data_IF_414629980764
#
_entry.id   IF_414629980764
#
_cell.length_a   1.000
_cell.length_b   1.000
_cell.length_c   1.000
_cell.angle_alpha   90.00
_cell.angle_beta   90.00
_cell.angle_gamma   90.00
#
_symmetry.space_group_name_H-M   'P 1'
#
loop_
_entity.id
_entity.type
_entity.pdbx_description
1 polymer ?
#
# COMPACT_ATOMS: atom_id res chain seq x y z
N UNK A 1 33.85 -32.79 -38.58
CA UNK A 1 32.75 -32.47 -38.61
C UNK A 1 32.55 -32.16 -40.51
N UNK A 2 32.08 -32.74 -41.70
CA UNK A 2 32.04 -32.21 -42.94
C UNK A 2 30.91 -31.23 -42.92
N UNK A 3 31.27 -30.19 -44.44
CA UNK A 3 30.40 -29.64 -44.46
C UNK A 3 28.85 -29.93 -45.30
N UNK A 4 28.63 -31.52 -45.22
CA UNK A 4 27.64 -32.31 -45.41
C UNK A 4 27.20 -32.79 -43.88
N UNK A 5 27.64 -32.74 -43.42
CA UNK A 5 26.90 -33.04 -41.81
C UNK A 5 26.39 -31.70 -40.84
N UNK A 6 26.80 -30.41 -41.59
CA UNK A 6 26.65 -29.49 -40.53
C UNK A 6 25.67 -28.93 -41.36
N UNK A 7 25.46 -28.69 -42.50
CA UNK A 7 24.15 -28.26 -43.74
C UNK A 7 22.95 -29.51 -42.87
N UNK A 8 22.98 -30.59 -43.03
CA UNK A 8 22.16 -31.53 -42.54
C UNK A 8 21.68 -30.95 -40.75
N UNK A 9 22.47 -30.63 -39.85
CA UNK A 9 22.62 -30.20 -38.74
C UNK A 9 21.75 -29.07 -38.60
N UNK A 10 21.86 -28.09 -39.26
CA UNK A 10 21.96 -26.59 -39.63
C UNK A 10 20.29 -26.65 -40.09
N UNK A 11 20.10 -27.53 -40.80
CA UNK A 11 18.87 -27.77 -41.48
C UNK A 11 17.66 -27.88 -40.59
N UNK A 12 18.03 -29.14 -39.76
CA UNK A 12 16.97 -29.91 -39.09
C UNK A 12 16.71 -28.68 -37.50
N UNK A 13 17.92 -27.48 -36.87
CA UNK A 13 17.90 -27.23 -36.14
C UNK A 13 16.76 -25.63 -36.42
N UNK A 14 16.89 -25.62 -37.81
CA UNK A 14 16.43 -24.20 -38.80
C UNK A 14 15.03 -24.19 -38.32
N UNK A 15 14.31 -25.57 -38.49
CA UNK A 15 13.00 -26.14 -38.63
C UNK A 15 12.66 -26.57 -37.44
N UNK A 16 13.41 -27.01 -35.79
CA UNK A 16 13.11 -26.41 -34.89
C UNK A 16 12.72 -25.12 -34.42
N UNK A 17 13.54 -24.24 -34.44
CA UNK A 17 13.18 -23.11 -33.96
C UNK A 17 12.39 -22.30 -34.68
N UNK A 18 12.00 -22.48 -35.93
CA UNK A 18 10.80 -22.17 -36.76
C UNK A 18 9.47 -22.73 -35.85
N UNK A 19 9.59 -23.87 -36.06
CA UNK A 19 8.11 -24.78 -34.56
C UNK A 19 8.22 -23.99 -33.69
N UNK A 20 9.44 -24.05 -32.91
CA UNK A 20 9.05 -23.25 -31.21
C UNK A 20 8.78 -21.45 -31.44
N UNK A 21 8.94 -20.84 -32.24
CA UNK A 21 8.67 -20.09 -32.47
C UNK A 21 6.96 -19.31 -33.08
N UNK A 22 6.30 -20.86 -33.82
CA UNK A 22 5.25 -20.47 -34.27
C UNK A 22 4.02 -21.43 -33.00
N UNK A 23 5.05 -22.17 -32.41
CA UNK A 23 4.07 -22.76 -30.81
C UNK A 23 3.87 -21.41 -30.11
N UNK A 24 5.16 -20.69 -29.73
CA UNK A 24 4.91 -19.15 -28.94
C UNK A 24 3.77 -18.43 -29.24
N UNK A 25 4.03 -18.21 -30.77
CA UNK A 25 2.95 -17.46 -31.11
C UNK A 25 1.31 -18.05 -30.77
N UNK A 26 1.18 -18.99 -31.22
CA UNK A 26 -0.19 -19.91 -30.75
C UNK A 26 -0.16 -19.33 -29.46
N UNK A 27 0.31 -19.91 -28.25
CA UNK A 27 0.46 -19.84 -26.95
C UNK A 27 -0.08 -18.40 -26.03
N UNK A 28 1.14 -17.42 -27.04
CA UNK A 28 0.76 -15.84 -26.71
C UNK A 28 -1.09 -15.26 -27.00
N UNK A 29 -1.31 -16.24 -28.00
CA UNK A 29 -2.70 -15.57 -28.64
C UNK A 29 -3.63 -16.51 -27.32
N UNK A 30 -3.59 -17.26 -27.04
CA UNK A 30 -3.95 -18.41 -26.08
C UNK A 30 -4.36 -17.25 -24.84
N UNK A 31 -2.57 -17.36 -24.28
CA UNK A 31 -2.81 -16.40 -23.00
C UNK A 31 -3.78 -14.77 -22.90
N UNK A 32 -2.98 -13.84 -24.31
CA UNK A 32 -3.92 -12.94 -24.50
C UNK A 32 -5.62 -12.91 -24.35
N UNK A 33 -5.83 -14.31 -24.43
CA UNK A 33 -7.68 -14.82 -24.46
C UNK A 33 -7.91 -14.65 -22.80
N UNK A 34 -6.66 -14.90 -22.19
CA UNK A 34 -6.73 -15.72 -20.29
C UNK A 34 -6.20 -13.84 -20.06
N UNK A 35 -5.95 -13.00 -20.87
CA UNK A 35 -5.94 -11.75 -19.67
C UNK A 35 -6.90 -11.16 -19.79
N UNK A 36 -8.09 -11.79 -18.76
CA UNK A 36 -9.01 -11.37 -18.83
C UNK A 36 -8.75 -9.69 -17.81
N UNK A 37 -8.83 -8.95 -17.75
CA UNK A 37 -8.59 -7.85 -17.03
C UNK A 37 -9.65 -7.43 -15.53
N UNK A 38 -9.20 -7.52 -14.60
CA UNK A 38 -9.84 -7.92 -13.12
C UNK A 38 -11.21 -6.92 -13.39
N UNK A 39 -10.97 -6.05 -14.17
CA UNK A 39 -12.89 -5.40 -14.56
C UNK A 39 -13.84 -5.65 -15.05
N UNK A 40 -13.72 -7.05 -15.83
CA UNK A 40 -14.68 -7.70 -16.63
C UNK A 40 -15.10 -8.83 -15.58
N UNK A 41 -14.62 -9.57 -15.12
CA UNK A 41 -15.11 -10.75 -14.06
C UNK A 41 -16.15 -9.95 -13.12
N UNK A 42 -15.95 -9.08 -12.51
CA UNK A 42 -17.10 -8.90 -11.91
C UNK A 42 -18.17 -8.80 -12.38
N UNK A 43 -18.52 -8.66 -14.07
CA UNK A 43 -19.81 -8.14 -14.18
C UNK A 43 -20.97 -9.24 -14.30
N UNK A 44 -19.74 -10.25 -14.48
CA UNK A 44 -21.19 -11.36 -14.94
C UNK A 44 -21.43 -11.90 -13.44
N UNK A 45 -20.84 -11.71 -12.35
CA UNK A 45 -21.18 -12.41 -10.77
C UNK A 45 -22.04 -11.69 -10.39
N UNK A 46 -22.17 -10.46 -10.58
CA UNK A 46 -23.48 -9.34 -9.94
C UNK A 46 -24.36 -9.67 -10.63
N UNK A 47 -24.31 -10.20 -12.06
CA UNK A 47 -25.78 -10.50 -12.80
C UNK A 47 -26.64 -11.86 -12.64
N UNK A 48 -25.85 -13.07 -12.20
CA UNK A 48 -26.45 -13.91 -11.08
C UNK A 48 -26.53 -13.87 -9.84
N UNK A 49 -26.24 -12.92 -8.96
CA UNK A 49 -26.43 -12.74 -7.62
C UNK A 49 -28.02 -12.07 -7.61
N UNK A 50 -28.60 -10.97 -8.84
CA UNK A 50 -29.43 -10.19 -8.93
C UNK A 50 -30.74 -10.87 -9.02
N UNK A 51 -31.03 -12.39 -9.66
CA UNK A 51 -31.72 -12.91 -9.69
C UNK A 51 -32.28 -14.03 -8.69
N UNK A 52 -31.72 -13.94 -7.37
CA UNK A 52 -32.40 -14.61 -6.03
C UNK A 52 -32.48 -14.02 -4.95
N UNK A 53 -32.85 -12.47 -5.05
CA UNK A 53 -33.44 -11.75 -4.21
C UNK A 53 -35.13 -12.01 -4.01
N UNK A 54 -35.21 -13.50 -2.87
CA UNK A 54 -36.77 -13.30 -2.09
C UNK A 54 -36.76 -12.11 -1.88
N UNK A 55 -38.24 -11.87 -2.31
CA UNK A 55 -39.31 -10.75 -1.80
C UNK A 55 -39.53 -10.93 -0.42
N UNK A 56 -39.11 -10.10 0.25
CA UNK A 56 -39.10 -9.96 2.06
C UNK A 56 -41.00 -10.27 2.35
N UNK A 57 -40.90 -11.17 3.11
CA UNK A 57 -42.69 -11.75 3.05
C UNK A 57 -42.65 -10.29 4.05
N UNK A 58 -43.26 -9.05 4.41
CA UNK A 58 -43.62 -8.88 5.34
C UNK A 58 -44.33 -7.40 4.47
N UNK A 59 -45.43 -7.21 4.93
CA UNK A 59 -46.55 -6.00 4.79
C UNK A 59 -45.85 -5.12 5.96
N UNK A 60 -45.47 -3.74 4.77
CA UNK A 60 -45.26 -2.58 5.25
C UNK A 60 -46.27 -1.64 5.27
N UNK A 61 -46.63 -1.33 7.21
CA UNK A 61 -47.40 -0.59 7.84
C UNK A 61 -47.30 1.29 7.00
N UNK A 62 -47.58 1.55 5.85
CA UNK A 62 -47.53 2.84 6.13
C UNK A 62 -48.31 3.83 6.70
N UNK A 63 -47.98 4.11 8.31
CA UNK A 63 -48.10 4.60 9.10
C UNK A 63 -46.81 5.53 10.14
N UNK A 64 -46.65 6.68 10.27
CA UNK A 64 -45.58 7.06 10.60
C UNK A 64 -44.02 7.27 9.87
N UNK A 65 -44.34 8.71 9.09
CA UNK A 65 -43.48 8.93 8.39
C UNK A 65 -42.35 9.67 9.40
N UNK A 66 -41.53 8.36 10.14
CA UNK A 66 -40.08 9.79 10.94
C UNK A 66 -39.21 9.99 9.61
N UNK A 67 -39.41 11.19 9.79
CA UNK A 67 -37.98 12.20 9.28
C UNK A 67 -37.03 11.43 10.34
N UNK A 68 -36.21 10.20 9.82
CA UNK A 68 -35.18 10.22 10.01
C UNK A 68 -34.32 11.12 9.27
N UNK A 69 -33.79 12.05 10.19
CA UNK A 69 -32.70 13.09 10.42
C UNK A 69 -31.46 12.20 10.25
N UNK A 70 -30.81 11.99 9.24
CA UNK A 70 -29.83 11.16 8.89
C UNK A 70 -29.17 11.96 9.29
N UNK A 71 -28.49 11.42 10.98
CA UNK A 71 -27.73 11.87 11.90
C UNK A 71 -27.00 11.15 10.92
N UNK A 72 -25.92 11.77 9.87
CA UNK A 72 -24.94 11.72 9.53
C UNK A 72 -23.67 11.77 10.74
N UNK A 73 -23.33 10.99 10.83
CA UNK A 73 -22.31 11.13 12.25
C UNK A 73 -21.09 11.46 11.28
N UNK A 74 -20.91 12.90 11.34
CA UNK A 74 -20.16 13.58 10.84
C UNK A 74 -18.79 12.56 11.51
N UNK A 75 -18.19 12.25 10.78
CA UNK A 75 -16.14 12.19 10.96
C UNK A 75 -15.90 12.84 12.06
N UNK A 76 -15.98 12.57 12.75
CA UNK A 76 -15.40 13.31 14.13
C UNK A 76 -14.14 13.86 14.04
N UNK A 77 -14.45 15.28 13.69
CA UNK A 77 -13.69 16.75 13.18
C UNK A 77 -13.26 16.32 14.95
N UNK A 78 -11.79 16.27 15.25
CA UNK A 78 -11.19 16.05 16.35
C UNK A 78 -10.50 17.53 15.75
N UNK A 79 -10.48 18.69 16.58
CA UNK A 79 -10.39 20.06 16.49
C UNK A 79 -8.40 19.80 16.76
N UNK A 80 -7.92 19.39 15.61
CA UNK A 80 -6.16 19.65 15.81
C UNK A 80 -5.68 20.96 16.23
N UNK A 81 -5.02 20.47 17.33
CA UNK A 81 -4.06 20.94 18.42
C UNK A 81 -2.95 22.16 17.13
N UNK A 82 -3.22 21.66 16.12
CA UNK A 82 -1.97 23.07 15.58
C UNK A 82 -2.97 24.13 15.00
N UNK A 83 -3.98 24.31 15.06
CA UNK A 83 -4.84 25.06 14.34
C UNK A 83 -4.76 26.71 15.16
N UNK A 84 -4.60 26.19 16.78
CA UNK A 84 -4.56 27.24 18.07
C UNK A 84 -3.28 27.25 18.33
N UNK A 85 -1.90 26.12 17.38
CA UNK A 85 -0.37 26.58 18.26
C UNK A 85 0.06 27.95 17.27
N UNK A 86 0.76 28.50 17.97
CA UNK A 86 1.66 29.70 17.00
C UNK A 86 3.38 29.10 17.03
N UNK A 87 3.67 29.36 16.00
CA UNK A 87 4.52 28.58 15.57
C UNK A 87 5.10 28.43 14.27
N UNK A 88 6.67 28.38 13.80
CA UNK A 88 6.65 27.83 12.67
C UNK A 88 7.15 26.65 12.16
N UNK A 89 6.10 25.81 11.34
CA UNK A 89 6.24 24.62 11.40
C UNK A 89 6.55 24.22 9.93
N UNK A 90 7.66 23.22 10.01
CA UNK A 90 8.06 22.96 8.80
C UNK A 90 7.35 21.51 8.07
N UNK A 91 7.80 21.27 6.94
CA UNK A 91 7.03 20.27 5.98
C UNK A 91 8.25 19.46 5.31
N UNK A 92 8.32 18.87 5.93
CA UNK A 92 9.52 17.91 5.50
C UNK A 92 9.26 16.95 4.67
N UNK A 93 9.94 16.17 3.47
CA UNK A 93 10.07 15.17 2.76
C UNK A 93 10.12 13.94 2.93
N UNK A 94 9.34 13.09 2.18
CA UNK A 94 9.48 11.15 2.43
C UNK A 94 9.02 11.18 1.00
N UNK A 95 10.39 10.47 0.83
CA UNK A 95 10.37 9.85 -1.16
C UNK A 95 9.56 8.68 -0.95
N UNK A 96 8.55 8.18 -1.58
CA UNK A 96 8.17 6.85 -2.43
C UNK A 96 8.80 6.06 -3.11
N UNK A 97 9.93 5.22 -3.23
CA UNK A 97 10.58 5.16 -4.35
C UNK A 97 10.93 3.29 -4.60
N UNK A 98 10.85 2.75 -5.80
CA UNK A 98 11.16 1.68 -6.15
C UNK A 98 12.44 0.64 -5.76
N UNK A 99 13.65 1.55 -5.51
CA UNK A 99 14.68 1.16 -4.77
C UNK A 99 15.90 2.35 -4.69
N UNK A 100 16.29 2.05 -3.20
CA UNK A 100 17.10 3.00 -2.94
C UNK A 100 18.64 2.25 -2.55
N UNK A 101 19.78 3.14 -1.88
CA UNK A 101 20.83 1.78 -1.12
C UNK A 101 20.52 1.21 -0.13
N UNK A 102 19.23 1.37 0.82
CA UNK A 102 18.47 0.30 1.46
C UNK A 102 17.86 -0.55 1.43
N UNK A 103 17.62 -0.79 -0.39
CA UNK A 103 16.92 -1.68 -0.87
C UNK A 103 15.72 -1.50 -2.15
N UNK A 104 15.29 -2.47 -2.10
CA UNK A 104 13.38 -2.28 -3.09
C UNK A 104 12.45 -1.96 -2.14
N UNK A 105 11.58 -1.24 -2.52
CA UNK A 105 10.43 -0.39 -1.80
C UNK A 105 10.77 -0.11 -0.41
N UNK A 106 11.06 1.14 -1.18
CA UNK A 106 11.71 1.92 0.02
C UNK A 106 10.81 3.58 0.59
N UNK A 107 10.75 4.05 1.67
CA UNK A 107 10.86 5.43 1.80
C UNK A 107 12.27 6.08 2.37
N UNK A 108 12.23 7.10 1.70
CA UNK A 108 13.37 7.92 2.17
C UNK A 108 12.88 9.30 2.09
N UNK A 109 13.32 9.40 3.97
CA UNK A 109 13.98 8.59 4.87
C UNK A 109 12.87 7.71 5.09
N UNK A 110 13.36 6.56 5.61
CA UNK A 110 12.62 5.25 5.99
C UNK A 110 12.31 5.81 7.69
N UNK A 111 13.00 6.55 7.96
CA UNK A 111 12.67 6.96 9.61
C UNK A 111 13.23 8.68 9.31
N UNK A 112 12.09 9.36 10.27
CA UNK A 112 12.52 10.61 10.33
C UNK A 112 11.48 10.59 11.61
N UNK A 113 12.45 12.01 12.23
CA UNK A 113 11.92 12.74 13.82
C UNK A 113 11.73 13.96 12.75
N UNK A 114 10.52 14.96 13.65
CA UNK A 114 10.46 16.16 13.64
C UNK A 114 9.16 16.61 14.43
N UNK A 115 8.90 17.92 14.60
CA UNK A 115 8.22 18.33 16.12
C UNK A 115 6.92 18.40 15.94
N UNK A 116 6.13 18.44 17.07
CA UNK A 116 4.93 18.70 16.66
C UNK A 116 4.19 20.12 16.10
N UNK A 117 3.21 19.43 15.19
CA UNK A 117 2.99 20.20 14.17
C UNK A 117 3.36 20.47 13.28
N UNK A 118 4.74 19.86 12.78
CA UNK A 118 5.46 20.01 11.77
C UNK A 118 4.52 18.60 10.70
N UNK A 119 4.66 18.80 9.24
CA UNK A 119 3.94 18.12 8.11
C UNK A 119 5.12 17.08 7.43
N UNK A 120 4.85 16.14 7.06
CA UNK A 120 4.96 15.51 6.31
C UNK A 120 4.89 15.56 4.84
N UNK A 121 5.60 16.13 3.61
CA UNK A 121 5.10 16.11 1.90
C UNK A 121 5.35 14.11 1.54
N UNK A 122 4.67 13.37 1.46
CA UNK A 122 4.64 12.16 0.83
C UNK A 122 4.62 12.19 -0.38
N UNK A 123 6.29 11.88 -1.09
CA UNK A 123 6.06 12.42 -2.54
C UNK A 123 6.07 10.81 -3.27
N UNK A 124 5.59 10.71 -4.11
CA UNK A 124 4.98 9.35 -5.26
C UNK A 124 6.29 10.04 -6.17
N UNK A 125 7.81 9.77 -5.97
CA UNK A 125 8.69 9.94 -6.66
C UNK A 125 8.58 8.77 -7.97
N UNK A 126 8.41 7.46 -7.46
CA UNK A 126 8.29 6.29 -8.68
C UNK A 126 6.55 5.95 -8.31
N UNK A 127 5.80 5.77 -9.61
CA UNK A 127 4.52 5.16 -9.80
C UNK A 127 4.13 3.71 -8.68
N UNK A 128 3.03 4.25 -7.77
CA UNK A 128 2.54 2.95 -7.72
C UNK A 128 2.55 2.64 -5.88
N UNK A 129 2.99 3.91 -5.52
CA UNK A 129 3.26 4.02 -3.94
C UNK A 129 2.33 4.73 -3.29
N UNK A 130 1.73 4.51 -1.69
CA UNK A 130 1.34 5.12 -1.13
C UNK A 130 2.25 5.19 0.30
N UNK A 131 1.45 6.13 1.18
CA UNK A 131 1.74 6.36 2.36
C UNK A 131 0.42 5.99 3.14
N UNK A 132 0.32 4.73 4.25
CA UNK A 132 -0.48 5.04 5.27
C UNK A 132 -0.83 4.46 6.65
N UNK A 133 -1.30 4.67 7.72
CA UNK A 133 -0.93 4.27 9.18
C UNK A 133 -1.41 2.77 9.71
N UNK A 134 -0.11 2.17 9.86
CA UNK A 134 -0.68 0.97 10.53
C UNK A 134 -0.62 0.97 12.44
N UNK A 135 0.35 1.72 12.79
CA UNK A 135 -0.08 2.14 14.30
C UNK A 135 0.69 3.64 14.31
N UNK A 136 0.14 3.79 15.46
CA UNK A 136 0.03 5.44 16.05
C UNK A 136 -0.49 5.44 17.04
N UNK A 137 0.25 6.80 18.06
CA UNK A 137 -0.22 6.71 19.56
C UNK A 137 -1.60 7.18 19.54
N UNK A 138 -2.50 7.04 20.81
CA UNK A 138 -3.53 6.97 21.04
C UNK A 138 -4.04 8.47 21.02
N UNK A 139 -4.85 8.77 20.45
CA UNK A 139 -5.79 9.38 19.98
C UNK A 139 -5.00 10.83 18.84
N UNK A 140 -4.21 9.73 18.22
CA UNK A 140 -3.58 10.08 16.63
C UNK A 140 -4.63 10.02 15.09
N UNK A 141 -5.30 10.60 14.51
CA UNK A 141 -5.72 10.89 13.13
C UNK A 141 -5.10 9.40 12.49
N UNK A 142 -5.49 8.37 11.61
CA UNK A 142 -4.80 7.73 11.02
C UNK A 142 -5.00 8.69 9.23
N UNK A 143 -3.56 8.46 8.79
CA UNK A 143 -3.96 8.76 7.44
C UNK A 143 -3.66 8.11 6.19
N UNK A 144 -4.13 8.26 4.88
CA UNK A 144 -3.89 7.45 3.80
C UNK A 144 -4.00 8.67 2.50
N UNK A 145 -2.76 8.93 1.98
CA UNK A 145 -2.49 8.83 0.69
C UNK A 145 -2.58 9.23 -0.43
N UNK A 146 -3.30 7.64 -0.88
CA UNK A 146 -4.29 7.31 -1.86
C UNK A 146 -3.81 7.12 -3.05
N UNK A 147 -2.64 6.97 -3.00
CA UNK A 147 -1.65 6.72 -4.25
C UNK A 147 -1.66 8.27 -5.36
N UNK A 148 -1.74 9.35 -4.25
CA UNK A 148 -1.69 10.73 -5.13
C UNK A 148 -0.25 10.66 -4.95
N UNK A 149 0.08 11.88 -6.49
CA UNK A 149 1.44 11.94 -6.28
C UNK A 149 2.40 12.53 -5.34
N UNK A 150 1.71 13.89 -4.76
CA UNK A 150 1.97 14.08 -3.64
C UNK A 150 0.89 14.54 -3.01
N UNK A 151 1.06 14.01 -0.96
CA UNK A 151 0.50 14.56 0.24
C UNK A 151 0.98 14.89 1.64
N UNK A 152 0.42 16.48 1.66
CA UNK A 152 1.10 16.81 2.78
C UNK A 152 0.20 16.12 3.98
N UNK A 153 0.94 15.67 4.83
CA UNK A 153 -0.14 15.35 6.33
C UNK A 153 1.07 15.84 7.59
N UNK A 154 -0.12 16.68 8.14
CA UNK A 154 0.13 17.14 9.89
C UNK A 154 0.05 16.29 10.91
N UNK A 155 1.30 16.36 11.91
CA UNK A 155 1.22 15.44 12.62
C UNK A 155 1.05 16.20 14.12
N UNK A 156 -0.24 16.34 14.81
CA UNK A 156 0.01 16.61 16.28
C UNK A 156 -0.20 16.13 17.13
N UNK A 157 -0.40 14.92 17.17
CA UNK A 157 0.21 13.98 17.98
C UNK A 157 1.48 13.25 18.52
N UNK A 158 1.96 13.95 19.46
CA UNK A 158 3.42 13.26 20.02
C UNK A 158 3.65 11.70 20.03
N UNK A 159 4.42 10.83 19.62
CA UNK A 159 5.34 9.55 19.48
C UNK A 159 5.32 9.08 18.63
N UNK A 160 5.49 7.79 18.59
CA UNK A 160 5.71 7.15 17.06
C UNK A 160 4.88 6.40 16.40
N UNK A 161 4.77 6.75 15.24
CA UNK A 161 3.82 6.07 14.03
C UNK A 161 4.73 5.04 12.95
N UNK A 162 3.91 4.02 12.75
CA UNK A 162 4.11 2.55 12.08
C UNK A 162 3.51 3.53 10.72
N UNK A 163 4.76 3.30 9.29
CA UNK A 163 3.26 3.84 8.11
C UNK A 163 4.08 2.78 7.44
N UNK A 164 3.29 2.24 6.44
CA UNK A 164 3.17 1.80 5.34
C UNK A 164 3.14 2.36 3.98
N UNK A 165 3.25 1.24 2.97
CA UNK A 165 3.02 1.16 1.49
C UNK A 165 2.16 0.19 1.45
N UNK A 166 0.66 -0.24 1.47
CA UNK A 166 -0.17 -1.04 1.34
C UNK A 166 0.37 -2.33 0.31
N UNK A 167 0.12 -1.77 -1.49
CA UNK A 167 0.67 -3.06 -1.96
C UNK A 167 1.94 -3.76 -1.96
N UNK A 168 2.66 -3.49 -0.93
CA UNK A 168 4.10 -3.57 -0.83
C UNK A 168 4.27 -3.74 1.00
N UNK A 169 3.47 -3.85 1.53
CA UNK A 169 3.50 -3.89 2.98
C UNK A 169 4.21 -5.48 3.08
N UNK A 170 4.35 -6.58 2.16
CA UNK A 170 4.94 -7.96 2.59
C UNK A 170 6.48 -7.69 2.19
N UNK A 171 6.71 -6.87 1.32
CA UNK A 171 8.00 -6.52 0.75
C UNK A 171 9.01 -5.59 1.81
N UNK A 172 8.09 -5.26 3.15
CA UNK A 172 8.56 -4.18 5.07
C UNK A 172 8.91 -2.87 4.06
N UNK A 173 8.15 -2.69 3.23
CA UNK A 173 8.12 -0.94 2.38
C UNK A 173 7.01 -0.26 3.61
N UNK A 174 8.12 0.20 4.80
CA UNK A 174 7.35 0.92 5.80
C UNK A 174 8.61 1.72 6.42
N UNK A 175 7.91 2.34 6.98
CA UNK A 175 8.58 3.60 8.21
C UNK A 175 8.02 4.25 9.61
N UNK A 176 9.16 4.61 10.20
CA UNK A 176 8.76 5.27 10.92
C UNK A 176 9.13 6.79 11.51
N UNK A 177 7.94 7.60 12.29
CA UNK A 177 7.98 8.95 12.54
C UNK A 177 8.13 9.13 13.81
N UNK A 178 8.87 9.62 14.36
CA UNK A 178 9.00 10.34 15.65
C UNK A 178 8.68 11.30 16.03
N UNK A 179 7.45 12.19 16.29
CA UNK A 179 6.81 13.46 16.40
C UNK A 179 7.04 13.57 18.18
N UNK A 180 7.96 14.72 18.33
CA UNK A 180 9.00 15.23 19.03
C UNK A 180 9.30 14.08 20.42
N UNK A 181 8.60 13.75 21.57
CA UNK A 181 8.92 12.70 22.39
C UNK A 181 8.27 11.63 22.12
N UNK A 182 8.76 10.27 22.50
CA UNK A 182 7.94 9.17 22.06
C UNK A 182 6.89 8.54 23.41
N UNK A 183 5.91 8.54 23.89
CA UNK A 183 5.16 8.02 25.13
C UNK A 183 4.54 6.61 24.63
N UNK A 184 4.85 5.85 23.02
CA UNK A 184 4.17 4.67 23.55
C UNK A 184 5.47 3.32 22.66
N UNK A 185 6.66 3.78 22.95
CA UNK A 185 7.84 2.47 22.26
C UNK A 185 7.24 1.19 22.64
N UNK A 186 6.93 0.65 23.17
CA UNK A 186 6.50 -0.68 24.10
C UNK A 186 5.38 -1.03 23.09
N UNK A 187 4.50 -0.30 22.99
CA UNK A 187 3.11 -0.29 22.30
C UNK A 187 3.93 -0.54 20.41
N UNK A 188 4.61 0.47 20.25
CA UNK A 188 5.13 0.21 18.80
C UNK A 188 6.39 -1.16 18.69
N UNK A 189 6.89 -1.53 19.63
CA UNK A 189 7.70 -2.62 19.75
C UNK A 189 7.07 -3.48 18.77
N UNK A 190 5.53 -4.18 19.48
CA UNK A 190 4.77 -5.58 19.62
C UNK A 190 4.01 -4.72 18.19
N UNK A 191 3.84 -3.63 17.47
CA UNK A 191 3.21 -3.28 16.29
C UNK A 191 3.97 -3.76 15.35
N UNK A 192 5.71 -3.18 15.53
CA UNK A 192 6.64 -3.66 14.63
C UNK A 192 6.71 -5.13 14.22
N UNK A 193 6.80 -5.93 15.51
CA UNK A 193 6.55 -7.33 15.41
C UNK A 193 6.17 -8.01 14.76
N UNK A 194 4.38 -7.31 15.10
CA UNK A 194 3.33 -8.02 14.45
C UNK A 194 3.38 -7.51 12.97
N UNK A 195 4.16 -6.07 12.47
CA UNK A 195 3.92 -6.06 10.94
C UNK A 195 5.61 -7.17 10.10
N UNK A 196 5.88 -7.69 11.01
CA UNK A 196 7.19 -7.91 10.23
C UNK A 196 6.74 -9.44 10.26
N UNK A 197 6.07 -10.19 11.16
CA UNK A 197 5.37 -11.52 10.97
C UNK A 197 4.77 -11.39 9.79
N UNK A 198 4.15 -10.43 9.01
CA UNK A 198 3.85 -10.60 7.43
C UNK A 198 4.40 -10.23 6.66
N UNK A 199 5.53 -9.64 6.87
CA UNK A 199 6.90 -9.64 6.00
C UNK A 199 7.45 -11.01 5.64
N UNK A 200 7.52 -11.27 3.76
CA UNK A 200 7.61 -12.34 3.42
C UNK A 200 9.08 -12.51 2.33
N UNK A 201 10.14 -11.36 2.32
CA UNK A 201 11.17 -11.06 1.36
C UNK A 201 11.91 -11.70 3.22
N UNK A 202 12.79 -12.93 2.83
CA UNK A 202 13.64 -12.80 4.23
C UNK A 202 14.57 -11.49 4.56
N UNK A 203 14.74 -11.54 3.49
CA UNK A 203 16.27 -10.54 3.65
C UNK A 203 16.23 -8.92 4.46
N UNK A 204 14.32 -8.35 4.28
CA UNK A 204 14.25 -7.55 4.82
C UNK A 204 12.88 -7.35 5.85
N UNK A 205 13.18 -8.86 6.46
CA UNK A 205 11.80 -9.60 7.48
C UNK A 205 12.00 -8.79 8.48
N UNK A 206 13.40 -7.71 9.11
CA UNK A 206 13.63 -7.36 10.12
C UNK A 206 13.83 -5.77 9.91
N UNK A 207 13.44 -5.48 8.87
CA UNK A 207 14.31 -4.18 8.40
C UNK A 207 13.25 -2.91 9.07
N UNK A 208 11.94 -3.12 9.84
CA UNK A 208 11.44 -2.25 10.48
C UNK A 208 12.11 -2.35 12.30
N UNK A 209 12.03 -3.66 12.42
CA UNK A 209 13.06 -3.68 14.10
C UNK A 209 14.42 -2.94 13.87
N UNK A 210 14.84 -3.20 13.46
CA UNK A 210 16.24 -3.00 12.97
C UNK A 210 16.13 -1.18 12.79
N UNK A 211 15.56 -0.82 12.26
CA UNK A 211 15.20 0.86 12.09
C UNK A 211 15.12 1.01 13.83
N UNK A 212 13.87 0.76 13.88
CA UNK A 212 13.61 1.12 15.33
C UNK A 212 14.96 0.60 16.66
N UNK A 213 15.46 -0.19 16.55
CA UNK A 213 16.96 -0.07 17.23
C UNK A 213 17.71 0.64 17.27
N UNK A 214 18.44 1.30 16.04
CA UNK A 214 19.19 1.92 15.59
C UNK A 214 18.49 3.80 16.08
N UNK A 215 17.82 3.95 15.88
CA UNK A 215 17.56 5.39 15.80
C UNK A 215 16.64 5.88 17.43
N UNK A 216 15.91 4.77 18.23
CA UNK A 216 15.06 4.94 19.10
C UNK A 216 15.24 4.31 20.63
N UNK A 217 15.81 2.86 20.63
CA UNK A 217 15.86 2.68 21.17
C UNK A 217 17.91 2.61 22.38
#
# INVERSE_FOLDING_TARGET
MTDQQFFKIFAIVSIIIVVIAVVIGILSNIFASYSFHPSEQYKSLNKESEITRTAPAGKVNLASNPVIEQNTIAAVERESICDSMEGEFTIHEVKMLNENSSGAMVFEPSFIKINTCDSINFEMVDAGHNAETVAAPEGSLAFNTQYKQSTVIQFDTNGLYLYQCAPHAMMAMAGLIQVADTNNIEQMKIEIEKFETNVMIPDVKNRISDLFNKYIN
#
